data_IF_960818635671
#
_entry.id   IF_960818635671
#
_cell.length_a   1.000
_cell.length_b   1.000
_cell.length_c   1.000
_cell.angle_alpha   90.00
_cell.angle_beta   90.00
_cell.angle_gamma   90.00
#
_symmetry.space_group_name_H-M   'P 1'
#
loop_
_entity.id
_entity.type
_entity.pdbx_description
1 polymer ?
#
# COMPACT_ATOMS: atom_id res chain seq x y z
N UNK A 1 43.13 21.36 22.16
CA UNK A 1 42.48 22.22 21.12
C UNK A 1 41.17 22.65 21.71
N UNK A 2 40.08 23.67 21.76
CA UNK A 2 38.59 23.83 22.06
C UNK A 2 37.89 23.85 20.55
N UNK A 3 37.07 23.48 20.06
CA UNK A 3 36.44 23.17 18.93
C UNK A 3 35.02 23.84 18.93
N UNK A 4 34.53 24.79 18.51
CA UNK A 4 33.13 25.55 18.61
C UNK A 4 32.09 25.22 17.43
N UNK A 5 31.43 23.56 17.68
CA UNK A 5 30.29 23.58 17.08
C UNK A 5 29.18 24.33 16.81
N UNK A 6 29.18 24.48 15.65
CA UNK A 6 27.45 25.78 15.96
C UNK A 6 26.84 24.49 14.62
N UNK A 7 25.23 24.11 15.63
CA UNK A 7 24.00 23.02 15.06
C UNK A 7 22.86 23.94 14.63
N UNK A 8 22.65 23.85 13.45
CA UNK A 8 21.15 24.36 12.75
C UNK A 8 20.29 23.88 13.94
N UNK A 9 18.90 24.19 14.12
CA UNK A 9 17.75 23.79 14.71
C UNK A 9 17.13 22.81 13.94
N UNK A 10 17.06 21.56 14.77
CA UNK A 10 16.62 20.51 14.34
C UNK A 10 15.59 20.33 13.06
N UNK A 11 14.24 21.46 12.87
CA UNK A 11 13.43 21.72 12.50
C UNK A 11 13.93 22.25 10.93
N UNK A 12 15.12 23.07 11.38
CA UNK A 12 16.00 23.23 9.99
C UNK A 12 16.55 22.12 9.54
N UNK A 13 17.38 21.78 10.05
CA UNK A 13 17.98 20.56 9.70
C UNK A 13 17.05 19.63 8.77
N UNK A 14 15.82 18.78 9.04
CA UNK A 14 15.11 17.99 8.71
C UNK A 14 14.28 18.70 7.40
N UNK A 15 13.57 20.16 7.55
CA UNK A 15 13.42 20.91 6.30
C UNK A 15 14.71 20.70 5.32
N UNK A 16 15.82 21.08 5.33
CA UNK A 16 17.09 21.36 4.34
C UNK A 16 17.21 19.82 3.82
N UNK A 17 16.79 18.51 4.60
CA UNK A 17 17.13 17.29 3.69
C UNK A 17 15.99 16.56 3.66
N UNK A 18 14.99 17.67 3.65
CA UNK A 18 14.00 16.86 2.95
C UNK A 18 13.13 16.00 3.55
N UNK A 19 13.24 15.54 5.13
CA UNK A 19 12.75 14.24 5.54
C UNK A 19 11.29 15.32 6.15
N UNK A 20 10.99 16.28 6.20
CA UNK A 20 9.47 16.71 6.90
C UNK A 20 8.41 15.92 5.66
N UNK A 21 7.34 16.32 6.48
CA UNK A 21 6.29 15.89 5.20
C UNK A 21 6.42 16.61 4.16
N UNK A 22 5.81 15.96 2.80
CA UNK A 22 5.48 16.40 1.64
C UNK A 22 7.59 16.67 1.47
N UNK A 23 8.44 16.66 1.92
CA UNK A 23 9.79 16.68 1.97
C UNK A 23 10.04 15.68 0.55
N UNK A 24 11.74 15.66 0.13
CA UNK A 24 12.02 15.32 -1.30
C UNK A 24 12.27 13.96 -0.23
N UNK A 25 12.87 13.94 0.11
CA UNK A 25 13.55 12.11 0.67
C UNK A 25 11.52 11.54 0.72
N UNK A 26 10.81 11.81 1.66
CA UNK A 26 9.85 11.72 1.65
C UNK A 26 8.63 10.87 0.02
N UNK A 27 8.90 12.15 -0.40
CA UNK A 27 8.62 11.98 -2.25
C UNK A 27 8.99 10.84 -2.96
N UNK A 28 10.56 10.64 -2.67
CA UNK A 28 11.09 9.38 -3.14
C UNK A 28 10.67 8.29 -2.33
N UNK A 29 11.16 7.83 -1.20
CA UNK A 29 10.40 6.94 -0.59
C UNK A 29 8.70 6.12 -0.94
N UNK A 30 7.85 7.03 -1.06
CA UNK A 30 6.74 6.18 -1.10
C UNK A 30 6.85 6.45 -2.76
N UNK A 31 7.20 7.28 -3.77
CA UNK A 31 6.76 6.95 -4.99
C UNK A 31 8.12 5.57 -5.54
N UNK A 32 9.19 5.27 -4.78
CA UNK A 32 9.73 4.05 -4.96
C UNK A 32 8.80 2.62 -4.22
N UNK A 33 8.20 3.05 -2.96
CA UNK A 33 7.24 1.66 -2.49
C UNK A 33 6.37 1.66 -3.55
N UNK A 34 5.60 3.15 -3.84
CA UNK A 34 4.15 2.81 -4.86
C UNK A 34 4.98 2.28 -6.22
N UNK A 35 6.26 1.96 -7.06
CA UNK A 35 6.63 1.16 -8.20
C UNK A 35 6.91 -0.21 -7.43
N UNK A 36 7.05 -0.11 -6.56
CA UNK A 36 7.62 -2.36 -6.37
C UNK A 36 6.24 -2.57 -5.82
N UNK A 37 5.58 -1.91 -5.09
CA UNK A 37 3.98 -2.86 -4.26
C UNK A 37 3.53 -3.20 -5.70
N UNK A 38 3.08 -2.62 -6.99
CA UNK A 38 2.35 -3.03 -7.88
C UNK A 38 2.47 -4.65 -8.30
N UNK A 39 4.06 -5.46 -7.58
CA UNK A 39 4.17 -6.45 -8.04
C UNK A 39 3.96 -7.36 -6.95
N UNK A 40 3.54 -6.84 -6.30
CA UNK A 40 3.00 -8.07 -5.16
C UNK A 40 1.00 -7.57 -4.93
N UNK A 41 0.34 -6.80 -5.73
CA UNK A 41 -0.73 -6.70 -5.53
C UNK A 41 -0.96 -7.62 -6.64
N UNK A 42 -2.63 -7.78 -6.71
CA UNK A 42 -3.62 -8.78 -8.10
C UNK A 42 -3.48 -8.21 -8.93
N UNK A 43 -3.27 -8.88 -10.53
CA UNK A 43 -3.42 -8.37 -11.13
C UNK A 43 -4.60 -8.34 -12.60
N UNK A 44 -5.31 -9.46 -12.17
CA UNK A 44 -6.66 -10.12 -12.88
C UNK A 44 -7.17 -9.04 -14.11
N UNK A 45 -7.23 -7.90 -14.08
CA UNK A 45 -7.55 -6.97 -15.37
C UNK A 45 -6.75 -5.32 -14.83
N UNK A 46 -5.94 -5.10 -13.94
CA UNK A 46 -5.15 -4.20 -13.68
C UNK A 46 -5.45 -2.97 -13.11
N UNK A 47 -6.86 -2.72 -12.85
CA UNK A 47 -7.96 -1.95 -12.44
C UNK A 47 -7.65 -1.79 -11.11
N UNK A 48 -7.34 -2.22 -9.93
CA UNK A 48 -7.01 -2.34 -9.06
C UNK A 48 -5.58 -1.43 -8.58
N UNK A 49 -4.57 -2.15 -9.67
CA UNK A 49 -3.11 -1.69 -9.72
C UNK A 49 -3.46 0.46 -10.43
N UNK A 50 -4.09 0.32 -11.33
CA UNK A 50 -4.47 1.53 -12.29
C UNK A 50 -5.16 2.64 -11.11
N UNK A 51 -6.09 1.96 -10.29
CA UNK A 51 -6.96 3.02 -9.40
C UNK A 51 -5.59 3.61 -7.92
N UNK A 52 -4.76 2.38 -7.66
CA UNK A 52 -3.90 2.66 -6.46
C UNK A 52 -3.20 4.03 -7.26
N UNK A 53 -2.54 3.63 -8.27
CA UNK A 53 -1.47 4.64 -8.65
C UNK A 53 -2.25 5.88 -8.96
N UNK A 54 -3.37 5.97 -9.28
CA UNK A 54 -3.99 7.49 -9.84
C UNK A 54 -4.44 8.43 -8.28
N UNK A 55 -4.53 6.97 -7.17
CA UNK A 55 -5.25 7.68 -6.21
C UNK A 55 -3.95 7.87 -5.17
N UNK A 56 -2.82 7.82 -5.11
CA UNK A 56 -1.71 7.49 -4.30
C UNK A 56 -1.28 9.38 -4.65
N UNK A 57 -1.28 10.41 -4.17
CA UNK A 57 -0.54 11.29 -3.72
C UNK A 57 1.05 11.16 -2.71
N UNK A 58 1.93 11.29 -4.18
CA UNK A 58 3.32 11.12 -3.30
C UNK A 58 4.00 11.99 -2.09
N UNK A 59 3.16 13.32 -2.55
CA UNK A 59 3.41 13.95 -1.50
C UNK A 59 2.96 13.83 -0.06
N UNK A 60 2.10 12.81 0.46
CA UNK A 60 2.03 12.04 1.37
C UNK A 60 2.58 11.02 2.00
N UNK A 61 2.74 10.40 3.02
CA UNK A 61 3.85 9.09 3.62
C UNK A 61 2.41 8.00 3.40
N UNK A 62 1.31 7.86 2.16
CA UNK A 62 0.64 6.63 2.24
C UNK A 62 0.93 6.36 1.11
N UNK A 63 0.08 4.74 0.61
CA UNK A 63 -0.32 4.08 -0.38
C UNK A 63 -1.86 4.35 -0.40
N UNK A 64 -2.81 4.40 -1.32
CA UNK A 64 -4.07 4.67 -1.60
C UNK A 64 -4.62 3.72 -2.40
N UNK A 65 -5.08 2.20 -1.93
CA UNK A 65 -5.94 1.81 -2.83
C UNK A 65 -7.12 1.69 -3.03
N UNK A 66 -8.02 2.45 -3.17
CA UNK A 66 -9.41 2.69 -2.79
C UNK A 66 -10.36 1.76 -3.79
N UNK A 67 -11.22 1.34 -3.66
CA UNK A 67 -12.44 0.37 -3.98
C UNK A 67 -13.33 -0.01 -3.30
N UNK A 68 -14.47 -1.01 -3.80
CA UNK A 68 -15.14 -1.64 -2.55
C UNK A 68 -14.51 -3.35 -2.79
N UNK A 69 -14.13 -3.40 -3.87
CA UNK A 69 -12.90 -4.61 -3.73
C UNK A 69 -11.64 -4.81 -3.14
N UNK A 70 -11.09 -3.50 -2.77
CA UNK A 70 -10.02 -3.50 -2.07
C UNK A 70 -9.92 -3.91 -1.00
N UNK A 71 -10.82 -3.94 0.05
CA UNK A 71 -10.34 -4.93 1.39
C UNK A 71 -10.63 -6.19 1.28
N UNK A 72 -11.59 -6.94 0.32
CA UNK A 72 -11.41 -8.15 -0.01
C UNK A 72 -9.85 -8.53 -0.09
N UNK A 73 -9.88 -7.99 -1.21
CA UNK A 73 -8.50 -8.24 -2.47
C UNK A 73 -7.04 -8.20 -0.91
N UNK A 74 -7.16 -7.65 -0.24
CA UNK A 74 -6.03 -7.03 0.66
C UNK A 74 -6.09 -8.37 1.51
N UNK A 75 -6.98 -8.68 2.58
CA UNK A 75 -6.83 -9.19 3.05
C UNK A 75 -7.27 -11.11 2.79
N UNK A 76 -7.40 -11.07 1.54
CA UNK A 76 -7.46 -12.35 0.92
C UNK A 76 -8.59 -13.39 1.38
N UNK A 77 -9.16 -12.46 1.83
CA UNK A 77 -10.68 -13.42 2.38
C UNK A 77 -11.59 -13.15 1.75
N UNK A 78 -13.02 -14.00 1.44
CA UNK A 78 -13.92 -13.44 0.76
C UNK A 78 -14.82 -13.33 2.22
N UNK A 79 -15.75 -11.96 1.80
CA UNK A 79 -16.06 -11.08 2.81
C UNK A 79 -17.59 -11.44 2.72
N UNK A 80 -18.29 -11.39 3.90
CA UNK A 80 -19.42 -12.30 4.30
C UNK A 80 -20.16 -11.40 5.47
N UNK A 81 -21.73 -11.70 5.31
CA UNK A 81 -22.37 -11.08 6.11
C UNK A 81 -22.28 -11.54 7.79
N UNK A 82 -22.35 -10.74 8.15
CA UNK A 82 -21.66 -11.01 9.93
C UNK A 82 -23.02 -12.03 10.14
N UNK A 83 -24.08 -12.01 9.93
CA UNK A 83 -25.43 -12.87 10.38
C UNK A 83 -25.67 -14.05 9.45
N UNK A 84 -25.89 -14.08 8.59
CA UNK A 84 -25.89 -15.25 7.79
C UNK A 84 -24.48 -15.91 7.24
N UNK A 85 -23.24 -15.43 7.30
CA UNK A 85 -22.16 -16.24 6.81
C UNK A 85 -21.95 -15.88 5.01
N UNK A 86 -22.95 -15.34 4.69
CA UNK A 86 -22.88 -15.31 3.55
C UNK A 86 -22.44 -14.17 2.53
N UNK A 87 -21.69 -14.23 1.20
CA UNK A 87 -21.28 -13.44 0.45
C UNK A 87 -21.97 -13.00 -0.38
N UNK A 88 -23.50 -13.40 -0.62
CA UNK A 88 -24.86 -12.66 -1.13
C UNK A 88 -25.58 -14.06 -0.84
N UNK A 89 -26.94 -13.93 -1.75
CA UNK A 89 -27.84 -15.00 -1.74
C UNK A 89 -28.47 -14.59 -3.07
N UNK A 90 -28.77 -15.58 -3.73
CA UNK A 90 -29.46 -15.70 -5.07
C UNK A 90 -31.09 -15.72 -4.95
N UNK A 91 -31.45 -14.67 -5.66
CA UNK A 91 -33.00 -14.55 -5.56
C UNK A 91 -33.33 -14.95 -7.25
N UNK A 92 -34.54 -14.61 -6.99
CA UNK A 92 -35.37 -14.47 -9.02
C UNK A 92 -34.88 -13.28 -9.68
N UNK A 93 -35.03 -12.19 -8.99
CA UNK A 93 -34.09 -11.03 -9.22
C UNK A 93 -32.52 -11.10 -9.05
N UNK A 94 -31.73 -11.79 -8.86
CA UNK A 94 -30.49 -12.06 -8.87
C UNK A 94 -29.57 -12.06 -7.67
N UNK A 95 -28.35 -12.11 -7.69
CA UNK A 95 -27.79 -11.65 -6.46
C UNK A 95 -28.06 -10.70 -5.82
N UNK A 96 -28.07 -10.70 -4.41
CA UNK A 96 -28.93 -9.84 -3.65
C UNK A 96 -27.78 -9.93 -2.14
N UNK A 97 -27.56 -8.85 -0.87
CA UNK A 97 -26.98 -8.53 -0.12
C UNK A 97 -27.81 -7.78 0.94
N UNK A 98 -27.93 -8.07 2.11
CA UNK A 98 -28.50 -7.34 3.09
C UNK A 98 -27.81 -6.02 3.23
N UNK A 99 -28.83 -4.87 3.11
CA UNK A 99 -29.19 -3.74 2.65
C UNK A 99 -28.18 -3.20 4.21
N UNK A 100 -27.36 -2.07 4.02
CA UNK A 100 -26.46 -1.44 5.64
C UNK A 100 -26.05 -1.92 6.34
N UNK A 101 -25.62 -3.61 5.76
CA UNK A 101 -24.49 -4.43 6.56
C UNK A 101 -23.87 -4.42 5.93
N UNK A 102 -22.57 -3.50 7.20
CA UNK A 102 -20.81 -4.65 6.35
C UNK A 102 -20.52 -5.63 6.70
N UNK A 103 -19.42 -5.82 5.73
CA UNK A 103 -19.43 -7.39 5.50
C UNK A 103 -18.14 -7.46 6.23
N UNK A 104 -17.97 -8.65 6.94
CA UNK A 104 -16.86 -8.98 7.68
C UNK A 104 -15.78 -9.96 6.94
N UNK A 105 -14.82 -10.19 7.02
CA UNK A 105 -13.60 -11.56 6.65
C UNK A 105 -14.11 -12.80 7.01
N UNK A 106 -14.47 -13.88 6.06
CA UNK A 106 -14.40 -15.42 6.52
C UNK A 106 -13.45 -15.90 7.07
N UNK A 107 -13.59 -17.55 6.75
CA UNK A 107 -12.98 -18.14 6.47
C UNK A 107 -12.40 -18.30 5.59
N UNK A 108 -12.90 -18.60 4.11
CA UNK A 108 -12.94 -18.56 3.15
C UNK A 108 -11.37 -17.63 2.58
N UNK A 109 -10.27 -18.29 1.82
CA UNK A 109 -9.28 -17.90 1.20
C UNK A 109 -10.10 -17.19 -0.34
N UNK A 110 -9.64 -16.49 -0.47
CA UNK A 110 -9.07 -16.18 -2.19
C UNK A 110 -7.74 -16.88 -2.97
N UNK A 111 -8.50 -17.46 -4.01
CA UNK A 111 -7.21 -17.65 -4.84
C UNK A 111 -6.46 -16.75 -5.90
N UNK A 112 -5.20 -16.18 -5.80
CA UNK A 112 -4.96 -15.14 -6.69
C UNK A 112 -4.44 -15.57 -7.90
N UNK A 113 -4.71 -15.08 -8.90
CA UNK A 113 -3.77 -15.42 -10.33
C UNK A 113 -2.58 -14.62 -10.25
N UNK A 114 -1.61 -15.63 -10.43
CA UNK A 114 -0.16 -15.00 -10.52
C UNK A 114 0.85 -15.23 -11.90
N UNK A 115 0.01 -15.11 -12.54
CA UNK A 115 0.22 -15.29 -14.19
C UNK A 115 0.89 -13.84 -15.07
N UNK A 116 0.66 -12.78 -13.98
CA UNK A 116 1.03 -11.02 -14.50
C UNK A 116 2.00 -11.20 -13.37
N UNK A 117 1.60 -11.10 -12.19
CA UNK A 117 2.12 -10.71 -11.01
C UNK A 117 2.38 -12.23 -9.97
N UNK A 118 3.71 -12.93 -10.08
CA UNK A 118 3.95 -13.54 -9.35
C UNK A 118 4.17 -13.75 -7.83
N UNK A 119 4.24 -12.84 -7.21
CA UNK A 119 4.16 -12.27 -5.56
C UNK A 119 2.83 -11.69 -5.85
N UNK A 120 1.63 -11.78 -6.56
CA UNK A 120 0.44 -11.56 -5.74
C UNK A 120 -0.03 -11.80 -4.85
N UNK A 121 -0.86 -11.39 -3.80
CA UNK A 121 -1.50 -12.28 -2.81
C UNK A 121 -1.77 -10.72 -1.46
N UNK A 122 -2.41 -11.36 -1.00
CA UNK A 122 -2.97 -10.46 0.32
C UNK A 122 -1.63 -10.20 1.09
N UNK A 123 -2.46 -8.70 1.94
CA UNK A 123 -1.37 -7.89 2.61
C UNK A 123 -0.10 -7.67 1.99
N UNK A 124 -0.47 -7.14 0.39
CA UNK A 124 0.95 -6.77 -0.95
C UNK A 124 1.38 -6.45 0.32
N UNK A 125 1.25 -4.98 1.17
CA UNK A 125 2.10 -3.95 1.37
C UNK A 125 3.29 -4.82 2.84
N UNK A 126 3.00 -6.00 3.41
CA UNK A 126 3.60 -6.60 4.10
C UNK A 126 4.41 -7.02 3.42
N UNK A 127 4.04 -7.94 2.24
CA UNK A 127 4.83 -8.82 1.76
C UNK A 127 5.68 -8.37 1.04
N UNK A 128 5.32 -6.97 0.15
CA UNK A 128 6.85 -6.02 0.18
C UNK A 128 7.62 -5.49 0.83
N UNK A 129 7.36 -5.36 1.86
CA UNK A 129 8.13 -5.01 3.51
C UNK A 129 9.32 -6.26 3.54
N UNK A 130 8.45 -7.17 3.91
CA UNK A 130 9.12 -8.71 4.00
C UNK A 130 10.08 -9.16 3.37
N UNK A 131 9.75 -8.74 2.09
CA UNK A 131 10.51 -9.15 0.29
C UNK A 131 11.99 -8.14 0.19
N UNK A 132 11.36 -6.59 0.22
CA UNK A 132 12.18 -5.93 -0.56
C UNK A 132 12.82 -4.60 0.54
N UNK A 133 12.36 -4.62 1.84
CA UNK A 133 12.88 -3.83 2.74
C UNK A 133 14.22 -3.40 2.78
N UNK A 134 15.02 -4.03 2.63
CA UNK A 134 16.84 -3.90 2.82
C UNK A 134 17.20 -2.87 1.65
N UNK A 135 16.39 -3.37 0.35
CA UNK A 135 16.36 -2.74 -0.99
C UNK A 135 16.31 -1.45 -1.14
N UNK A 136 14.73 -1.09 -0.87
CA UNK A 136 14.33 -0.14 -0.57
C UNK A 136 15.05 1.11 0.26
N UNK A 137 15.33 0.22 1.71
CA UNK A 137 16.04 1.36 2.80
C UNK A 137 17.51 1.28 2.11
N UNK A 138 18.65 1.17 1.83
CA UNK A 138 19.42 0.85 0.51
C UNK A 138 19.55 1.97 -0.77
N UNK A 139 18.38 2.22 -1.42
CA UNK A 139 18.08 2.80 -2.32
C UNK A 139 17.52 4.27 -1.62
N UNK A 140 16.79 4.62 -0.36
CA UNK A 140 16.34 5.69 0.08
C UNK A 140 17.98 6.25 0.14
N UNK A 141 18.57 5.65 1.19
CA UNK A 141 20.05 6.01 1.90
C UNK A 141 20.92 6.92 1.01
N UNK A 142 21.23 6.27 -0.57
CA UNK A 142 21.77 6.05 -1.59
C UNK A 142 20.67 7.73 -1.86
N UNK A 143 19.96 7.79 -1.86
CA UNK A 143 19.36 8.95 -2.35
C UNK A 143 19.46 10.33 -1.91
N UNK A 144 19.78 9.92 -0.07
CA UNK A 144 19.87 11.04 1.12
C UNK A 144 21.24 11.54 0.37
N UNK A 145 22.16 10.35 0.14
CA UNK A 145 24.12 10.92 0.13
C UNK A 145 24.58 11.73 -1.08
N UNK A 146 23.63 11.58 -2.27
CA UNK A 146 23.40 12.04 -3.29
C UNK A 146 23.38 13.89 -3.31
N UNK A 147 22.65 13.76 -2.12
CA UNK A 147 22.32 15.78 -1.92
C UNK A 147 22.29 16.01 -0.48
N UNK A 148 22.82 15.12 0.74
CA UNK A 148 23.77 15.47 1.44
C UNK A 148 25.05 16.44 1.20
#
# INVERSE_FOLDING_TARGET
>A
MSAKVTINPVSQILRDHGLNPGGHVQRFHTSNVLRRIKRYMPYRGGMLIKKTVAATDIAKPLIVTPGPEARMLYHGKVMVDPKTGKAGFLTDDGWKSRRGVAKVPSNCDLVYTTSKNAQAGPYWDRRLKAAEMPVITRELQNYIDRRG
#
